data_IF_783725745642
#
_entry.id   IF_783725745642
#
_cell.length_a   1.000
_cell.length_b   1.000
_cell.length_c   1.000
_cell.angle_alpha   90.00
_cell.angle_beta   90.00
_cell.angle_gamma   90.00
#
_symmetry.space_group_name_H-M   'P 1'
#
loop_
_entity.id
_entity.type
_entity.pdbx_description
1 polymer ?
#
# COMPACT_ATOMS: atom_id res chain seq x y z
N UNK A 1 -21.09 -9.01 -16.61
CA UNK A 1 -20.07 -10.14 -16.17
C UNK A 1 -19.21 -9.53 -16.96
N UNK A 2 -18.64 -9.47 -18.61
CA UNK A 2 -17.64 -9.01 -19.16
C UNK A 2 -16.82 -8.20 -18.33
N UNK A 3 -17.12 -7.20 -17.93
CA UNK A 3 -16.49 -6.24 -17.62
C UNK A 3 -15.45 -6.16 -16.17
N UNK A 4 -16.23 -7.47 -15.25
CA UNK A 4 -15.10 -7.93 -14.30
C UNK A 4 -13.96 -8.45 -14.64
N UNK A 5 -13.96 -9.20 -15.78
CA UNK A 5 -13.68 -10.55 -16.10
C UNK A 5 -12.43 -9.88 -17.01
N UNK A 6 -12.85 -8.47 -17.78
CA UNK A 6 -11.59 -8.04 -18.37
C UNK A 6 -10.91 -7.02 -17.17
N UNK A 7 -11.10 -6.37 -16.62
CA UNK A 7 -10.62 -5.69 -15.42
C UNK A 7 -9.40 -6.27 -14.89
N UNK A 8 -10.40 -7.48 -14.36
CA UNK A 8 -9.41 -8.99 -13.40
C UNK A 8 -8.32 -9.41 -14.36
N UNK A 9 -8.67 -9.32 -15.66
CA UNK A 9 -7.50 -9.78 -16.58
C UNK A 9 -6.55 -8.56 -16.71
N UNK A 10 -6.87 -7.05 -16.67
CA UNK A 10 -5.85 -6.50 -16.92
C UNK A 10 -5.17 -6.10 -15.82
N UNK A 11 -5.99 -6.26 -14.78
CA UNK A 11 -4.83 -6.03 -13.41
C UNK A 11 -4.21 -6.94 -13.19
N UNK A 12 -4.05 -8.28 -13.51
CA UNK A 12 -3.36 -9.54 -13.75
C UNK A 12 -1.87 -9.26 -14.50
N UNK A 13 -2.21 -8.82 -15.51
CA UNK A 13 -1.55 -8.91 -17.08
C UNK A 13 -0.34 -7.56 -16.52
N UNK A 14 -1.12 -5.99 -15.48
CA UNK A 14 -0.22 -5.60 -15.10
C UNK A 14 0.82 -6.10 -14.25
N UNK A 15 0.01 -6.84 -12.86
CA UNK A 15 0.70 -7.34 -11.76
C UNK A 15 1.65 -8.11 -11.99
N UNK A 16 1.79 -9.21 -13.54
CA UNK A 16 2.73 -9.75 -13.93
C UNK A 16 4.12 -9.35 -14.57
N UNK A 17 3.38 -8.31 -15.50
CA UNK A 17 4.24 -6.94 -15.96
C UNK A 17 5.21 -6.44 -15.26
N UNK A 18 4.43 -5.77 -13.70
CA UNK A 18 5.03 -5.47 -12.48
C UNK A 18 5.85 -6.27 -11.93
N UNK A 19 5.83 -7.62 -11.78
CA UNK A 19 6.69 -8.49 -11.61
C UNK A 19 8.21 -9.42 -12.35
N UNK A 20 7.83 -9.11 -13.39
CA UNK A 20 8.87 -9.74 -14.25
C UNK A 20 9.45 -8.32 -15.29
N UNK A 21 9.09 -7.82 -15.34
CA UNK A 21 10.10 -6.48 -15.71
C UNK A 21 11.28 -5.95 -14.82
N UNK A 22 12.44 -6.50 -15.12
CA UNK A 22 13.34 -5.72 -14.22
C UNK A 22 14.16 -4.78 -15.29
N UNK A 23 14.66 -3.50 -14.87
CA UNK A 23 15.24 -2.53 -15.17
C UNK A 23 16.88 -2.44 -14.33
N UNK A 24 17.73 -3.01 -15.69
CA UNK A 24 18.84 -3.13 -15.46
C UNK A 24 19.32 -1.76 -15.36
N UNK A 25 20.97 -1.95 -14.53
CA UNK A 25 21.46 -0.72 -14.30
C UNK A 25 21.57 0.54 -15.77
N UNK A 26 22.22 -0.74 -17.06
CA UNK A 26 22.02 -0.17 -18.14
C UNK A 26 21.46 0.50 -18.84
N UNK A 27 20.22 0.83 -18.33
CA UNK A 27 18.59 1.34 -18.58
C UNK A 27 18.18 0.41 -19.90
N UNK A 28 18.31 -1.26 -19.85
CA UNK A 28 17.96 -2.21 -20.40
C UNK A 28 16.80 -2.61 -19.60
N UNK A 29 15.53 -3.17 -20.18
CA UNK A 29 14.89 -3.89 -19.55
C UNK A 29 14.93 -4.97 -20.01
N UNK A 30 15.19 -6.28 -19.05
CA UNK A 30 15.10 -7.68 -19.22
C UNK A 30 14.13 -8.46 -18.36
N UNK A 31 13.62 -9.34 -19.43
CA UNK A 31 11.91 -9.48 -19.01
C UNK A 31 12.64 -11.19 -18.26
N UNK A 32 12.21 -11.48 -16.47
CA UNK A 32 12.75 -12.24 -16.19
C UNK A 32 12.49 -12.33 -14.78
N UNK A 33 12.87 -13.13 -14.25
CA UNK A 33 12.60 -12.97 -12.29
C UNK A 33 13.78 -12.28 -11.20
N UNK A 34 13.22 -11.15 -11.04
CA UNK A 34 14.53 -10.71 -10.43
C UNK A 34 15.01 -11.37 -9.17
N UNK A 35 16.15 -11.31 -8.50
CA UNK A 35 17.47 -11.52 -7.58
C UNK A 35 16.12 -11.67 -6.30
N UNK A 36 16.47 -12.74 -5.15
CA UNK A 36 15.39 -13.02 -4.46
C UNK A 36 14.71 -11.97 -3.61
N UNK A 37 15.39 -11.23 -3.24
CA UNK A 37 15.39 -10.20 -2.20
C UNK A 37 14.63 -8.63 -3.18
N UNK A 38 14.98 -8.58 -4.38
CA UNK A 38 13.99 -7.72 -5.18
C UNK A 38 12.70 -8.13 -5.30
N UNK A 39 12.55 -9.79 -5.60
CA UNK A 39 11.46 -10.60 -5.79
C UNK A 39 10.67 -10.63 -4.19
N UNK A 40 11.14 -10.69 -3.61
CA UNK A 40 10.26 -10.69 -2.19
C UNK A 40 9.67 -9.08 -1.92
N UNK A 41 10.68 -8.31 -2.02
CA UNK A 41 9.95 -7.02 -1.97
C UNK A 41 9.00 -6.39 -2.70
N UNK A 42 8.67 -7.27 -4.27
CA UNK A 42 7.67 -7.03 -5.00
C UNK A 42 6.31 -7.92 -4.72
N UNK A 43 6.79 -8.81 -4.20
CA UNK A 43 5.20 -9.86 -3.91
C UNK A 43 4.83 -9.08 -2.54
N UNK A 44 5.73 -8.44 -1.65
CA UNK A 44 5.01 -8.07 -0.74
C UNK A 44 4.31 -6.88 -0.74
N UNK A 45 4.54 -5.50 -2.08
CA UNK A 45 4.35 -4.60 -2.51
C UNK A 45 2.64 -5.26 -2.76
N UNK A 46 2.67 -6.10 -3.79
CA UNK A 46 1.36 -6.13 -4.66
C UNK A 46 0.12 -7.22 -3.25
N UNK A 47 0.78 -7.27 -2.74
CA UNK A 47 0.17 -8.34 -1.30
C UNK A 47 -0.63 -7.35 -0.65
N UNK A 48 0.04 -5.88 -0.34
CA UNK A 48 -0.11 -4.99 -0.07
C UNK A 48 -1.41 -4.27 -0.72
N UNK A 49 -0.84 -3.58 -1.57
CA UNK A 49 -1.79 -3.49 -3.07
C UNK A 49 -3.20 -4.03 -2.74
N UNK A 50 -3.35 -5.56 -3.13
CA UNK A 50 -4.46 -6.34 -2.90
C UNK A 50 -5.44 -6.04 -1.72
N UNK A 51 -4.55 -6.10 -0.94
CA UNK A 51 -5.66 -5.98 0.65
C UNK A 51 -6.18 -4.10 0.85
N UNK A 52 -5.26 -3.57 0.14
CA UNK A 52 -5.61 -1.94 -0.10
C UNK A 52 -6.67 -1.67 -1.03
N UNK A 53 -6.60 -2.85 -2.12
CA UNK A 53 -7.67 -2.29 -3.02
C UNK A 53 -9.36 -3.30 -2.47
N UNK A 54 -8.93 -4.01 -2.16
CA UNK A 54 -10.33 -5.19 -1.14
C UNK A 54 -11.05 -4.05 -0.16
N UNK A 55 -10.16 -3.63 0.89
CA UNK A 55 -10.66 -3.10 1.68
C UNK A 55 -11.34 -1.31 1.54
N UNK A 56 -10.49 -0.67 -0.13
CA UNK A 56 -11.34 0.35 -0.36
C UNK A 56 -12.74 -0.34 -1.31
N UNK A 57 -12.79 -1.40 -1.66
CA UNK A 57 -13.84 -2.14 -2.85
C UNK A 57 -15.13 -2.03 -1.25
N UNK A 58 -14.67 -2.51 -0.15
CA UNK A 58 -16.16 -3.11 0.79
C UNK A 58 -16.03 -1.56 1.41
N UNK A 59 -15.06 -0.60 2.07
CA UNK A 59 -15.57 0.86 2.14
C UNK A 59 -16.41 1.57 1.03
N UNK A 60 -16.43 0.97 0.11
CA UNK A 60 -17.31 1.77 -1.39
C UNK A 60 -18.42 1.31 -1.02
N UNK A 61 -18.58 -0.17 -1.17
CA UNK A 61 -19.98 -0.70 -0.69
C UNK A 61 -20.60 -0.49 0.59
N UNK A 62 -19.80 0.07 1.36
CA UNK A 62 -20.58 -0.21 2.79
C UNK A 62 -21.13 1.57 2.97
N UNK A 63 -20.15 2.11 2.18
CA UNK A 63 -20.77 3.86 2.31
C UNK A 63 -21.43 4.32 1.49
N UNK A 64 -22.28 3.30 -0.04
CA UNK A 64 -22.83 3.48 -1.10
C UNK A 64 -23.95 2.94 -0.15
N UNK A 65 -24.33 2.38 0.64
CA UNK A 65 -25.36 1.44 1.40
C UNK A 65 -25.96 2.24 2.46
N UNK A 66 -24.87 3.04 3.22
CA UNK A 66 -25.25 3.89 4.55
C UNK A 66 -26.43 5.07 3.50
N UNK A 67 -25.30 5.54 2.87
CA UNK A 67 -25.89 6.81 2.11
C UNK A 67 -27.03 6.49 1.29
N UNK A 68 -27.44 5.41 0.46
CA UNK A 68 -28.05 4.95 -0.42
C UNK A 68 -27.86 5.84 -1.28
N UNK A 69 -26.67 6.29 -1.63
CA UNK A 69 -26.00 7.13 -2.91
C UNK A 69 -24.68 6.41 -3.87
N UNK A 70 -25.65 6.01 -4.61
CA UNK A 70 -24.41 5.15 -5.99
C UNK A 70 -23.18 5.42 -5.94
N UNK A 71 -23.29 7.15 -5.83
CA UNK A 71 -21.94 8.54 -6.03
C UNK A 71 -21.33 8.68 -4.88
N UNK A 72 -21.62 8.21 -3.83
CA UNK A 72 -21.18 8.75 -2.22
C UNK A 72 -19.69 7.79 -2.59
N UNK A 73 -18.52 8.56 -2.11
CA UNK A 73 -17.29 7.57 -2.01
C UNK A 73 -16.82 8.04 -0.76
N UNK A 74 -15.69 7.46 -0.10
CA UNK A 74 -15.23 6.93 1.48
C UNK A 74 -14.42 8.16 1.59
N UNK A 75 -13.50 8.94 0.48
CA UNK A 75 -12.64 9.96 0.35
C UNK A 75 -13.23 11.31 0.61
N UNK A 76 -14.49 11.63 0.69
CA UNK A 76 -15.20 12.65 0.76
C UNK A 76 -15.67 12.72 2.58
N UNK A 77 -15.81 11.65 3.37
CA UNK A 77 -15.87 11.78 4.95
C UNK A 77 -14.47 12.07 5.23
N UNK A 78 -13.49 11.88 4.78
CA UNK A 78 -12.08 12.22 5.72
C UNK A 78 -11.43 11.33 5.94
N UNK A 79 -11.77 10.13 5.82
CA UNK A 79 -11.21 9.11 6.20
C UNK A 79 -9.50 9.32 5.92
N UNK A 80 -9.30 9.75 4.31
CA UNK A 80 -8.01 9.81 3.82
C UNK A 80 -7.19 10.99 4.82
N UNK A 81 -7.79 12.43 5.20
CA UNK A 81 -6.83 12.89 5.87
C UNK A 81 -6.79 12.59 7.29
N UNK A 82 -8.03 11.77 8.21
CA UNK A 82 -7.53 10.74 9.61
C UNK A 82 -6.33 9.99 9.38
N UNK A 83 -6.58 9.00 8.55
CA UNK A 83 -5.36 8.25 8.17
C UNK A 83 -4.11 8.97 8.28
N UNK A 84 -3.65 10.46 6.98
CA UNK A 84 -2.61 11.16 7.22
C UNK A 84 -2.30 11.86 8.95
N UNK A 85 -3.13 12.23 8.91
CA UNK A 85 -2.69 12.96 10.75
C UNK A 85 -2.71 11.89 11.24
N UNK A 86 -3.27 10.25 11.26
CA UNK A 86 -2.28 9.37 12.52
C UNK A 86 -1.13 8.87 12.06
N UNK A 87 -0.81 9.31 10.36
CA UNK A 87 0.18 8.32 10.52
C UNK A 87 1.57 9.87 10.72
N UNK A 88 0.96 10.73 10.24
CA UNK A 88 2.33 11.89 11.12
C UNK A 88 2.54 11.90 12.66
N UNK A 89 1.10 11.67 13.15
CA UNK A 89 1.27 11.46 14.56
C UNK A 89 1.72 10.08 15.39
N UNK A 90 1.59 9.10 14.57
CA UNK A 90 2.40 8.01 14.94
C UNK A 90 3.71 8.14 14.22
N UNK A 91 4.54 8.45 13.43
CA UNK A 91 5.97 8.46 13.27
C UNK A 91 6.68 9.89 13.86
N UNK A 92 5.38 11.15 14.56
CA UNK A 92 6.35 11.70 15.72
C UNK A 92 6.58 11.14 17.16
N UNK A 93 5.48 10.21 17.43
CA UNK A 93 5.80 9.20 18.52
C UNK A 93 6.95 8.18 18.50
N UNK A 94 7.00 7.79 17.12
CA UNK A 94 8.16 6.80 17.51
C UNK A 94 9.58 7.90 16.91
N UNK A 95 9.16 8.93 16.27
CA UNK A 95 10.61 9.80 16.27
C UNK A 95 11.24 10.29 17.82
N UNK A 96 10.33 10.60 18.31
CA UNK A 96 10.45 10.84 20.02
C UNK A 96 11.08 10.11 20.81
N UNK A 97 10.18 8.42 20.69
CA UNK A 97 10.55 6.90 21.59
C UNK A 97 11.78 6.69 20.79
N UNK A 98 12.63 6.86 19.64
CA UNK A 98 13.97 6.54 18.97
C UNK A 98 15.00 7.40 19.77
N UNK A 99 14.56 9.04 19.79
CA UNK A 99 15.35 9.29 20.68
C UNK A 99 15.61 9.47 21.84
N UNK A 100 14.70 8.95 22.45
CA UNK A 100 14.68 8.77 24.08
C UNK A 100 15.90 7.25 24.29
N UNK A 101 15.44 6.35 23.06
CA UNK A 101 16.78 5.18 22.89
C UNK A 101 17.75 5.55 23.35
N UNK A 102 18.55 6.84 23.01
CA UNK A 102 20.19 6.76 22.78
C UNK A 102 20.33 7.19 24.04
N UNK A 103 19.53 8.08 24.60
CA UNK A 103 19.39 9.24 25.87
C UNK A 103 19.19 8.73 27.33
N UNK A 104 18.65 7.50 26.94
CA UNK A 104 17.84 6.38 28.08
C UNK A 104 19.77 5.36 28.27
N UNK A 105 20.15 4.89 26.89
CA UNK A 105 21.72 4.27 26.57
C UNK A 105 22.88 5.31 27.36
N UNK A 106 22.58 6.82 26.99
CA UNK A 106 23.32 7.50 27.64
C UNK A 106 23.44 8.16 28.96
N UNK A 107 22.69 7.55 29.57
CA UNK A 107 22.26 8.21 31.37
C UNK A 107 22.48 6.57 32.11
N UNK A 108 23.13 5.67 31.30
CA UNK A 108 22.89 4.62 32.07
C UNK A 108 21.81 3.97 33.16
N UNK A 109 20.48 4.38 32.61
CA UNK A 109 19.36 3.70 32.88
C UNK A 109 19.08 2.88 31.87
N UNK A 110 18.77 1.13 32.50
CA UNK A 110 18.21 -0.13 31.23
C UNK A 110 16.83 0.64 30.33
#
# INVERSE_FOLDING_TARGET
MIGLATVGAATLIVVAARLLVVRTLDGTFVVGWPSAVLGQFRIDAVLAAAAAGAALGVSGAIMQTLLRNPLASPFVLGVTSGAGAGVALASLAAAWAGMAAPVGAALGVP
#
